data_IF_193892205422
#
_entry.id   IF_193892205422
#
_cell.length_a   1.000
_cell.length_b   1.000
_cell.length_c   1.000
_cell.angle_alpha   90.00
_cell.angle_beta   90.00
_cell.angle_gamma   90.00
#
_symmetry.space_group_name_H-M   'P 1'
#
loop_
_entity.id
_entity.type
_entity.pdbx_description
1 polymer ?
#
# COMPACT_ATOMS: atom_id res chain seq x y z
N UNK A 1 34.53 22.47 20.99
CA UNK A 1 33.52 22.72 20.57
C UNK A 1 32.69 21.62 19.48
N UNK A 2 31.42 21.32 20.06
CA UNK A 2 30.70 20.62 19.77
C UNK A 2 29.70 21.28 18.47
N UNK A 3 30.21 21.22 17.26
CA UNK A 3 29.37 21.86 16.16
C UNK A 3 28.07 20.98 16.34
N UNK A 4 27.05 21.92 16.59
CA UNK A 4 25.45 21.18 16.43
C UNK A 4 25.65 21.52 14.78
N UNK A 5 25.50 20.50 13.73
CA UNK A 5 25.10 20.37 13.01
C UNK A 5 23.74 20.95 12.29
N UNK A 6 23.88 21.67 11.41
CA UNK A 6 22.73 22.54 11.22
C UNK A 6 21.54 22.00 10.69
N UNK A 7 20.81 21.98 11.04
CA UNK A 7 19.53 21.38 10.67
C UNK A 7 18.85 21.68 9.00
N UNK A 8 19.33 20.17 8.13
CA UNK A 8 19.05 20.74 6.47
C UNK A 8 17.93 21.37 6.33
N UNK A 9 18.03 22.65 6.22
CA UNK A 9 16.20 23.23 5.72
C UNK A 9 15.94 22.31 4.45
N UNK A 10 15.04 21.65 3.86
CA UNK A 10 14.46 21.45 3.28
C UNK A 10 13.38 22.50 2.26
N UNK A 11 13.78 22.42 1.22
CA UNK A 11 13.15 23.12 0.24
C UNK A 11 11.69 23.19 0.62
N UNK A 12 10.68 24.23 0.60
CA UNK A 12 9.56 24.49 0.60
C UNK A 12 8.09 23.60 0.36
N UNK A 13 8.72 23.34 -1.30
CA UNK A 13 8.10 22.60 -1.95
C UNK A 13 8.06 21.03 -1.65
N UNK A 14 9.36 20.55 -0.96
CA UNK A 14 9.63 19.24 -0.72
C UNK A 14 9.12 18.70 1.12
N UNK A 15 9.10 19.73 1.86
CA UNK A 15 8.63 19.60 2.87
C UNK A 15 7.62 19.54 2.94
N UNK A 16 6.64 20.39 1.93
CA UNK A 16 4.62 20.44 1.73
C UNK A 16 4.86 19.09 1.09
N UNK A 17 5.33 18.57 0.54
CA UNK A 17 5.38 17.48 0.45
C UNK A 17 5.45 15.98 1.06
N UNK A 18 6.36 15.85 1.90
CA UNK A 18 6.55 14.83 2.91
C UNK A 18 5.22 15.11 3.93
N UNK A 19 5.09 16.45 4.03
CA UNK A 19 4.35 16.35 5.22
C UNK A 19 2.29 15.48 4.49
N UNK A 20 2.27 15.76 3.62
CA UNK A 20 0.96 16.19 2.99
C UNK A 20 1.06 14.42 2.01
N UNK A 21 1.76 13.85 1.91
CA UNK A 21 2.77 12.45 1.96
C UNK A 21 1.82 11.82 3.39
N UNK A 22 2.61 12.35 4.24
CA UNK A 22 2.15 11.76 5.46
C UNK A 22 1.44 11.70 5.86
N UNK A 23 -0.04 12.65 5.80
CA UNK A 23 -1.09 13.20 6.38
C UNK A 23 -2.08 12.05 5.28
N UNK A 24 -1.59 11.87 3.83
CA UNK A 24 -2.52 10.99 3.28
C UNK A 24 -2.07 9.61 3.61
N UNK A 25 -0.89 9.13 4.14
CA UNK A 25 -0.40 7.41 4.21
C UNK A 25 -2.01 7.12 5.96
N UNK A 26 -2.12 8.04 6.24
CA UNK A 26 -3.12 8.09 7.59
C UNK A 26 -4.48 7.20 6.92
N UNK A 27 -4.74 7.92 5.83
CA UNK A 27 -6.06 7.75 5.56
C UNK A 27 -6.15 6.41 4.28
N UNK A 28 -5.09 5.72 4.73
CA UNK A 28 -4.75 4.39 3.78
C UNK A 28 -4.41 3.52 4.50
N UNK A 29 -4.54 3.43 6.25
CA UNK A 29 -3.89 2.77 6.63
C UNK A 29 -2.53 2.48 7.14
N UNK A 30 -1.90 3.58 6.62
CA UNK A 30 -0.46 3.74 6.56
C UNK A 30 0.21 4.63 7.53
N UNK A 31 1.21 3.92 8.61
CA UNK A 31 1.30 4.86 9.62
C UNK A 31 2.27 6.35 8.67
N UNK A 32 1.67 7.84 9.61
CA UNK A 32 2.35 8.76 8.86
C UNK A 32 4.18 8.93 8.90
N UNK A 33 4.67 8.52 10.03
CA UNK A 33 6.16 8.54 10.04
C UNK A 33 6.60 7.65 8.55
N UNK A 34 5.98 6.32 8.87
CA UNK A 34 6.52 5.33 7.58
C UNK A 34 6.20 6.13 5.72
N UNK A 35 4.92 6.74 5.88
CA UNK A 35 4.81 7.68 5.02
C UNK A 35 5.84 8.81 4.75
N UNK A 36 6.18 9.64 5.27
CA UNK A 36 6.78 10.92 5.43
C UNK A 36 8.20 10.36 4.68
N UNK A 37 8.94 9.16 5.51
CA UNK A 37 10.31 8.31 5.82
C UNK A 37 10.42 8.19 4.00
N UNK A 38 9.12 7.58 3.62
CA UNK A 38 8.98 7.05 1.84
C UNK A 38 9.00 8.26 1.04
N UNK A 39 8.14 9.43 1.68
CA UNK A 39 8.26 10.06 1.06
C UNK A 39 9.87 10.81 0.85
N UNK A 40 10.59 11.23 1.85
CA UNK A 40 11.64 11.49 1.51
C UNK A 40 12.41 10.57 0.97
N UNK A 41 13.20 9.54 1.14
CA UNK A 41 13.48 8.63 0.33
C UNK A 41 13.47 8.61 -1.24
N UNK A 42 12.58 8.92 -1.32
CA UNK A 42 11.64 8.64 -2.78
C UNK A 42 12.35 10.17 -3.43
N UNK A 43 12.51 11.27 -2.78
CA UNK A 43 12.92 12.58 -3.18
C UNK A 43 14.43 12.83 -3.23
N UNK A 44 15.39 11.56 -2.41
CA UNK A 44 16.55 12.11 -1.91
C UNK A 44 17.46 11.43 -3.24
N UNK A 45 18.54 12.24 -3.51
CA UNK A 45 19.55 11.84 -4.72
C UNK A 45 20.61 11.11 -4.74
N UNK A 46 20.60 10.60 -2.79
CA UNK A 46 21.37 9.50 -2.62
C UNK A 46 20.80 8.93 -1.35
N UNK A 47 21.33 7.82 -1.07
CA UNK A 47 21.04 6.92 0.11
C UNK A 47 20.73 7.43 1.36
N UNK A 48 20.24 7.28 2.15
CA UNK A 48 20.16 8.28 3.20
C UNK A 48 20.86 7.36 4.49
N UNK A 49 21.46 7.24 5.71
CA UNK A 49 21.26 6.57 6.81
C UNK A 49 19.97 6.83 7.75
N UNK A 50 19.96 5.87 8.84
CA UNK A 50 18.53 6.18 9.90
C UNK A 50 19.43 7.59 10.37
N UNK A 51 20.25 7.94 10.77
CA UNK A 51 20.68 9.01 11.04
C UNK A 51 20.26 10.67 10.78
N UNK A 52 20.87 10.23 9.26
CA UNK A 52 20.23 11.77 8.28
C UNK A 52 19.07 11.66 8.33
N UNK A 53 18.18 10.81 8.12
CA UNK A 53 16.37 10.68 8.05
C UNK A 53 15.73 11.27 9.73
N UNK A 54 16.44 10.56 10.49
CA UNK A 54 16.27 11.52 11.55
C UNK A 54 16.30 12.67 12.01
N UNK A 55 17.75 13.27 11.38
CA UNK A 55 17.92 14.73 11.55
C UNK A 55 17.11 15.39 10.72
N UNK A 56 16.65 15.35 9.41
CA UNK A 56 15.98 15.71 8.36
C UNK A 56 14.83 15.96 8.61
N UNK A 57 14.22 14.98 9.32
CA UNK A 57 12.56 15.20 9.72
C UNK A 57 12.28 14.83 10.96
N UNK A 58 13.63 15.56 11.71
CA UNK A 58 13.03 15.86 13.33
C UNK A 58 12.45 14.37 14.13
N UNK A 59 12.56 13.35 13.41
CA UNK A 59 12.04 12.09 14.32
C UNK A 59 12.89 11.46 14.83
N UNK A 60 12.34 10.71 16.27
CA UNK A 60 13.24 10.14 16.97
C UNK A 60 13.56 8.81 16.46
N UNK A 61 15.02 8.22 16.56
CA UNK A 61 16.13 7.23 15.83
C UNK A 61 15.14 6.17 16.43
N UNK A 62 14.47 5.71 17.39
CA UNK A 62 13.60 4.65 17.57
C UNK A 62 12.18 4.71 16.32
N UNK A 63 11.74 5.51 16.33
CA UNK A 63 10.30 5.33 15.27
C UNK A 63 11.08 5.23 13.70
N UNK A 64 12.28 6.14 13.54
CA UNK A 64 12.96 5.81 12.47
C UNK A 64 13.60 4.71 11.77
N UNK A 65 13.81 3.65 13.11
CA UNK A 65 14.19 2.25 12.67
C UNK A 65 12.79 1.33 12.13
N UNK A 66 11.85 1.79 13.47
CA UNK A 66 10.23 0.90 13.16
C UNK A 66 9.75 1.21 11.58
N UNK A 67 9.96 2.49 11.16
CA UNK A 67 9.04 2.71 9.92
C UNK A 67 10.06 2.32 9.03
N UNK A 68 11.90 1.86 9.25
CA UNK A 68 12.11 1.35 8.08
C UNK A 68 12.43 0.21 7.88
N UNK A 69 12.11 -0.33 9.29
CA UNK A 69 11.73 -2.12 8.50
C UNK A 69 10.46 -2.34 8.53
N UNK A 70 9.65 -1.41 8.22
CA UNK A 70 8.43 -1.79 7.90
C UNK A 70 8.10 -1.60 6.20
N UNK A 71 8.63 -0.33 5.95
CA UNK A 71 9.04 -0.53 4.22
C UNK A 71 10.06 -1.02 3.77
N UNK A 72 11.36 -2.03 4.40
CA UNK A 72 11.54 -2.90 3.97
C UNK A 72 10.46 -3.87 4.09
N UNK A 73 9.95 -4.27 4.76
CA UNK A 73 8.78 -5.45 4.44
C UNK A 73 8.11 -5.16 3.39
N UNK A 74 7.69 -4.10 3.35
CA UNK A 74 6.99 -3.81 1.78
C UNK A 74 7.99 -3.41 0.89
N UNK A 75 8.88 -3.95 0.85
CA UNK A 75 9.87 -4.06 -0.38
C UNK A 75 9.86 -2.38 -0.62
N UNK A 76 9.89 -1.45 -0.35
CA UNK A 76 9.25 -0.29 -0.55
C UNK A 76 10.72 0.27 -0.63
N UNK A 77 11.56 0.37 -0.22
CA UNK A 77 13.04 0.67 0.05
C UNK A 77 13.81 -0.50 0.03
N UNK A 78 15.43 -0.05 -0.16
CA UNK A 78 16.05 -1.48 -0.11
C UNK A 78 17.17 -0.63 0.98
N UNK A 79 18.02 -1.92 1.52
CA UNK A 79 19.41 -1.29 1.67
C UNK A 79 20.55 -1.59 0.63
N UNK A 80 21.50 -0.11 0.66
CA UNK A 80 22.45 -0.11 -0.04
C UNK A 80 23.92 0.12 0.53
N UNK A 81 24.80 -0.89 -0.03
CA UNK A 81 26.05 -0.78 0.88
C UNK A 81 26.98 0.35 0.19
N UNK A 82 27.91 1.17 0.96
CA UNK A 82 28.69 2.10 1.00
C UNK A 82 29.74 1.85 0.68
N UNK A 83 30.79 1.87 -0.09
CA UNK A 83 32.01 1.46 0.18
C UNK A 83 32.90 2.30 1.46
N UNK A 84 33.37 1.47 2.30
CA UNK A 84 34.14 2.46 3.69
C UNK A 84 33.21 2.82 4.08
N UNK A 85 31.94 2.81 4.24
CA UNK A 85 30.61 3.53 5.53
C UNK A 85 30.53 2.23 5.84
N UNK A 86 29.88 1.75 7.25
CA UNK A 86 30.04 0.85 7.98
C UNK A 86 28.23 0.37 8.26
N UNK A 87 27.47 2.07 8.38
CA UNK A 87 26.16 2.35 7.87
C UNK A 87 25.35 1.50 7.12
N UNK A 88 24.08 1.55 7.60
CA UNK A 88 23.02 1.13 6.50
C UNK A 88 22.46 2.08 5.95
N UNK A 89 22.54 2.52 4.41
CA UNK A 89 21.85 3.06 3.74
C UNK A 89 20.75 2.90 3.42
N UNK A 90 19.79 3.23 3.09
CA UNK A 90 18.70 3.69 2.11
C UNK A 90 18.21 3.76 1.27
N UNK A 91 17.40 3.45 0.13
CA UNK A 91 17.01 4.13 -1.14
C UNK A 91 15.07 3.57 -1.36
N UNK A 92 14.72 4.49 -1.93
CA UNK A 92 13.46 4.13 -2.05
C UNK A 92 13.28 3.26 -3.33
N UNK A 93 11.88 2.86 -3.92
CA UNK A 93 11.90 2.39 -4.96
C UNK A 93 10.81 3.95 -5.70
N UNK A 94 11.61 4.32 -7.24
CA UNK A 94 11.40 4.97 -7.70
C UNK A 94 9.87 5.09 -8.60
N UNK A 95 10.38 3.80 -9.00
CA UNK A 95 8.97 3.81 -9.69
C UNK A 95 7.89 3.36 -9.38
N UNK A 96 6.63 4.53 -9.54
CA UNK A 96 5.46 4.61 -8.73
C UNK A 96 4.48 3.26 -8.85
N UNK A 97 5.23 2.73 -10.64
CA UNK A 97 3.88 1.95 -11.00
C UNK A 97 4.35 0.55 -10.11
N UNK A 98 5.71 0.14 -10.09
CA UNK A 98 6.21 -0.63 -8.88
C UNK A 98 5.78 -0.21 -6.86
N UNK A 99 6.45 0.88 -6.72
CA UNK A 99 5.45 0.59 -5.61
C UNK A 99 4.11 0.40 -5.10
N UNK A 100 3.01 0.84 -6.55
CA UNK A 100 1.56 0.50 -6.58
C UNK A 100 1.30 -1.16 -6.59
N UNK A 101 2.38 -1.57 -7.39
CA UNK A 101 2.09 -3.49 -7.68
C UNK A 101 2.78 -4.00 -6.19
N UNK A 102 3.71 -3.47 -5.20
CA UNK A 102 4.22 -3.91 -4.09
C UNK A 102 3.41 -3.91 -3.17
N UNK A 103 2.59 -2.47 -2.98
CA UNK A 103 1.49 -2.55 -2.13
C UNK A 103 0.62 -3.03 -2.48
N UNK A 104 -0.26 -3.71 -3.63
CA UNK A 104 -1.37 -4.16 -3.98
C UNK A 104 -0.92 -5.52 -3.61
N UNK A 105 0.09 -6.58 -4.00
CA UNK A 105 0.33 -7.54 -3.59
C UNK A 105 0.81 -8.13 -2.22
N UNK A 106 1.32 -6.82 -1.20
CA UNK A 106 1.56 -7.33 0.11
C UNK A 106 0.13 -6.84 0.96
N UNK A 107 -0.65 -6.46 0.10
CA UNK A 107 -1.91 -6.46 0.59
C UNK A 107 -2.80 -7.39 0.39
N UNK A 108 -2.89 -7.92 -0.61
CA UNK A 108 -3.55 -9.37 -0.65
C UNK A 108 -2.63 -10.25 -0.29
N UNK A 109 -1.80 -10.64 0.27
CA UNK A 109 -1.02 -11.61 1.12
C UNK A 109 -1.55 -11.29 2.36
N UNK A 110 -1.47 -9.68 2.98
CA UNK A 110 -1.91 -9.89 4.78
C UNK A 110 -3.65 -9.49 4.54
N UNK A 111 -4.05 -9.82 3.67
CA UNK A 111 -5.34 -9.37 4.06
C UNK A 111 -6.42 -9.99 3.58
N UNK A 112 -6.41 -10.78 1.95
CA UNK A 112 -7.06 -11.18 1.30
C UNK A 112 -6.58 -12.87 1.28
N UNK A 113 -5.99 -13.24 1.67
CA UNK A 113 -5.77 -14.72 1.40
C UNK A 113 -5.66 -15.63 2.97
N UNK A 114 -5.81 -14.42 3.77
CA UNK A 114 -6.29 -14.94 5.24
C UNK A 114 -7.41 -14.92 5.53
N UNK A 115 -8.25 -13.86 4.33
CA UNK A 115 -9.76 -13.72 4.54
C UNK A 115 -10.84 -15.07 3.64
N UNK A 116 -10.01 -15.66 2.71
CA UNK A 116 -10.26 -16.54 1.82
C UNK A 116 -9.76 -17.67 2.40
N UNK A 117 -8.91 -18.30 3.39
CA UNK A 117 -8.44 -19.18 4.60
C UNK A 117 -9.51 -19.54 5.60
N UNK A 118 -9.82 -18.59 6.11
CA UNK A 118 -11.33 -18.63 7.32
C UNK A 118 -12.42 -18.37 6.58
N UNK A 119 -12.87 -18.01 5.51
CA UNK A 119 -14.04 -18.01 5.01
C UNK A 119 -13.83 -19.35 4.66
N UNK A 120 -13.03 -20.28 3.82
CA UNK A 120 -12.96 -21.68 3.08
C UNK A 120 -13.51 -22.51 4.34
N UNK A 121 -12.43 -22.78 6.02
CA UNK A 121 -12.73 -23.03 6.77
C UNK A 121 -14.48 -22.79 7.05
N UNK A 122 -14.72 -21.36 7.27
CA UNK A 122 -16.40 -21.71 7.83
C UNK A 122 -17.17 -22.36 7.24
N UNK A 123 -17.19 -22.28 5.35
CA UNK A 123 -17.86 -22.95 4.75
C UNK A 123 -17.91 -24.40 4.83
N UNK A 124 -16.83 -25.08 5.29
CA UNK A 124 -16.10 -26.63 5.45
C UNK A 124 -17.27 -26.82 6.53
N UNK A 125 -16.92 -26.19 8.01
CA UNK A 125 -17.96 -26.43 9.18
C UNK A 125 -19.33 -26.21 8.91
N UNK A 126 -19.80 -25.21 8.40
CA UNK A 126 -21.02 -25.02 7.59
C UNK A 126 -21.47 -26.02 7.40
N UNK A 127 -20.98 -26.96 6.24
CA UNK A 127 -21.67 -27.85 5.40
C UNK A 127 -21.71 -29.45 6.37
N UNK A 128 -21.06 -29.27 7.49
CA UNK A 128 -20.84 -30.60 8.31
C UNK A 128 -21.64 -30.54 9.19
N UNK A 129 -22.12 -29.36 9.74
CA UNK A 129 -22.83 -29.16 11.12
C UNK A 129 -24.27 -28.99 10.94
N UNK A 130 -25.18 -30.09 11.28
CA UNK A 130 -26.68 -30.04 10.90
C UNK A 130 -27.47 -28.63 11.50
N UNK A 131 -26.97 -27.73 12.37
CA UNK A 131 -27.47 -26.79 12.88
C UNK A 131 -27.50 -25.99 11.92
N UNK A 132 -26.39 -25.85 11.61
CA UNK A 132 -26.58 -24.58 10.38
C UNK A 132 -27.37 -24.63 9.70
N UNK A 133 -28.13 -23.47 9.59
CA UNK A 133 -29.50 -22.95 8.83
C UNK A 133 -29.07 -23.06 7.09
N UNK A 134 -29.69 -23.85 6.25
CA UNK A 134 -29.61 -23.51 4.73
C UNK A 134 -29.20 -21.93 4.34
N UNK A 135 -29.71 -21.02 5.00
CA UNK A 135 -29.74 -19.52 4.71
C UNK A 135 -28.33 -19.10 5.09
N UNK A 136 -28.09 -19.36 6.05
CA UNK A 136 -26.36 -18.88 6.95
C UNK A 136 -25.31 -19.92 5.69
N UNK A 137 -25.89 -20.95 5.74
CA UNK A 137 -24.70 -21.81 4.91
C UNK A 137 -24.64 -21.45 2.93
N UNK A 138 -25.89 -20.74 2.60
CA UNK A 138 -25.75 -20.16 1.33
C UNK A 138 -24.90 -18.72 1.60
N UNK A 139 -25.28 -17.84 2.52
CA UNK A 139 -24.56 -16.50 2.99
C UNK A 139 -22.80 -16.99 2.33
N UNK A 140 -22.62 -17.82 3.48
CA UNK A 140 -20.95 -18.21 3.73
C UNK A 140 -20.18 -18.17 2.40
N UNK A 141 -21.33 -19.08 1.63
CA UNK A 141 -20.83 -19.92 0.52
C UNK A 141 -20.19 -18.44 -0.93
N UNK A 142 -21.75 -17.59 -0.80
CA UNK A 142 -21.73 -16.40 -1.63
C UNK A 142 -20.52 -15.60 -1.11
N UNK A 143 -20.34 -15.43 0.23
CA UNK A 143 -19.38 -14.24 0.47
C UNK A 143 -17.45 -15.02 0.01
N UNK A 144 -17.95 -16.52 0.54
CA UNK A 144 -16.36 -17.27 -0.23
C UNK A 144 -15.96 -17.24 -1.54
N UNK A 145 -17.37 -17.21 -2.34
CA UNK A 145 -17.41 -17.46 -4.35
C UNK A 145 -17.22 -15.61 -4.30
N UNK A 146 -17.40 -14.71 -4.05
CA UNK A 146 -16.97 -13.06 -4.60
C UNK A 146 -15.80 -12.88 -4.00
N UNK A 147 -15.14 -13.03 -2.74
CA UNK A 147 -14.08 -13.06 -2.32
C UNK A 147 -12.99 -13.47 -3.03
N UNK A 148 -13.39 -15.17 -3.71
CA UNK A 148 -12.05 -15.80 -4.43
C UNK A 148 -12.37 -15.26 -6.09
N UNK A 149 -13.39 -14.65 -6.47
CA UNK A 149 -13.26 -13.75 -7.57
C UNK A 149 -12.69 -12.88 -7.72
N UNK A 150 -12.57 -12.03 -6.42
CA UNK A 150 -12.00 -10.72 -6.23
C UNK A 150 -10.63 -10.93 -6.51
N UNK A 151 -10.33 -11.81 -5.85
CA UNK A 151 -8.54 -12.39 -5.58
C UNK A 151 -8.49 -13.53 -7.04
N UNK A 152 -9.20 -14.15 -7.76
CA UNK A 152 -8.83 -14.41 -9.40
C UNK A 152 -8.51 -13.16 -10.13
N UNK A 153 -9.68 -12.08 -9.92
CA UNK A 153 -8.78 -10.93 -10.63
C UNK A 153 -7.90 -9.95 -10.46
N UNK A 154 -7.61 -10.05 -9.23
CA UNK A 154 -6.51 -9.06 -8.74
C UNK A 154 -5.20 -9.62 -8.77
N UNK A 155 -4.96 -10.96 -8.86
CA UNK A 155 -3.68 -11.97 -9.28
C UNK A 155 -3.65 -11.71 -10.79
N UNK A 156 -4.49 -11.87 -11.71
CA UNK A 156 -4.72 -11.82 -12.79
C UNK A 156 -4.01 -9.90 -13.30
N UNK A 157 -4.48 -9.61 -12.74
CA UNK A 157 -3.98 -7.76 -13.08
C UNK A 157 -2.79 -7.79 -12.85
N UNK A 158 -2.07 -8.14 -11.36
CA UNK A 158 -1.08 -8.16 -11.13
C UNK A 158 -0.21 -8.66 -12.25
N UNK A 159 -0.28 -9.33 -12.85
CA UNK A 159 0.32 -10.14 -14.22
C UNK A 159 0.17 -9.83 -15.41
N UNK A 160 -0.55 -8.51 -15.65
CA UNK A 160 -1.05 -7.93 -17.25
C UNK A 160 0.05 -6.58 -17.01
N UNK A 161 1.53 -7.02 -18.10
CA UNK A 161 2.19 -6.03 -18.65
C UNK A 161 1.32 -4.75 -18.09
N UNK A 162 2.44 -3.71 -17.90
CA UNK A 162 1.89 -2.00 -17.67
C UNK A 162 1.34 -1.59 -19.05
N UNK A 163 2.22 -1.34 -20.00
CA UNK A 163 1.37 -1.16 -21.51
C UNK A 163 -0.51 -1.46 -21.48
N UNK A 164 -0.60 -2.91 -20.88
CA UNK A 164 -1.95 -3.21 -21.50
C UNK A 164 -2.68 -3.12 -19.78
N UNK A 165 -2.66 -2.17 -18.73
CA UNK A 165 -3.03 -2.54 -18.25
C UNK A 165 -3.20 -0.57 -18.02
N UNK A 166 -2.41 0.10 -18.59
CA UNK A 166 -2.69 1.27 -18.70
C UNK A 166 -4.28 1.44 -19.86
N UNK A 167 -4.25 0.70 -20.85
CA UNK A 167 -5.36 0.41 -22.29
C UNK A 167 -6.33 -0.26 -21.55
N UNK A 168 -6.20 -0.62 -20.44
CA UNK A 168 -7.79 -1.32 -19.97
C UNK A 168 -8.37 -0.28 -19.32
N UNK A 169 -7.68 0.77 -18.52
CA UNK A 169 -7.72 1.97 -17.77
C UNK A 169 -8.76 2.63 -18.52
N UNK A 170 -8.08 3.03 -19.70
CA UNK A 170 -8.75 4.03 -20.86
C UNK A 170 -9.46 3.25 -21.46
N UNK A 171 -10.12 2.24 -21.51
CA UNK A 171 -11.02 1.88 -22.14
C UNK A 171 -12.15 1.90 -21.24
N UNK A 172 -11.94 1.59 -19.94
CA UNK A 172 -13.00 1.59 -18.91
C UNK A 172 -13.70 2.80 -18.71
N UNK A 173 -12.35 4.08 -19.44
CA UNK A 173 -13.40 5.48 -19.16
C UNK A 173 -14.03 5.51 -20.43
N UNK A 174 -13.80 4.70 -21.53
CA UNK A 174 -14.93 5.49 -22.71
C UNK A 174 -16.41 4.10 -22.31
N UNK A 175 -15.97 3.17 -22.12
CA UNK A 175 -17.34 2.19 -21.84
C UNK A 175 -18.07 2.94 -20.91
N UNK A 176 -17.70 3.20 -19.29
CA UNK A 176 -18.48 4.40 -18.66
C UNK A 176 -18.94 5.43 -18.99
N UNK A 177 -18.68 6.22 -20.12
CA UNK A 177 -18.97 6.99 -20.79
C UNK A 177 -20.23 6.57 -21.34
N UNK A 178 -20.46 5.63 -22.29
CA UNK A 178 -21.13 4.70 -22.97
C UNK A 178 -22.15 4.61 -22.36
N UNK A 179 -22.56 3.85 -21.50
CA UNK A 179 -23.51 3.31 -20.47
C UNK A 179 -24.60 4.37 -20.13
N UNK A 180 -25.68 4.22 -20.49
CA UNK A 180 -26.64 5.55 -20.02
C UNK A 180 -26.68 5.40 -18.38
N UNK A 181 -26.70 6.57 -17.84
CA UNK A 181 -26.83 7.04 -16.57
C UNK A 181 -27.83 6.93 -16.27
N UNK A 182 -28.29 5.52 -15.64
CA UNK A 182 -29.36 5.25 -15.03
C UNK A 182 -30.13 6.22 -14.06
N UNK A 183 -31.25 7.60 -14.69
CA UNK A 183 -32.13 8.44 -14.13
C UNK A 183 -32.48 7.81 -12.76
N UNK A 184 -31.92 7.89 -11.50
CA UNK A 184 -32.37 8.34 -10.41
C UNK A 184 -34.01 8.37 -10.61
N UNK A 185 -35.15 7.33 -10.47
CA UNK A 185 -36.59 7.98 -10.57
C UNK A 185 -36.82 7.92 -8.82
N UNK A 186 -36.58 9.67 -8.80
CA UNK A 186 -37.10 9.83 -7.36
C UNK A 186 -38.61 9.80 -7.48
N UNK A 187 -39.23 8.72 -6.67
CA UNK A 187 -40.50 8.75 -6.69
C UNK A 187 -40.91 8.75 -5.28
N UNK A 188 -41.74 10.04 -5.17
CA UNK A 188 -42.40 10.64 -3.88
C UNK A 188 -43.93 9.87 -4.17
N UNK A 189 -44.44 9.06 -2.98
CA UNK A 189 -45.45 8.89 -2.57
C UNK A 189 -45.27 8.56 -1.50
#
# INVERSE_FOLDING_TARGET
MTEITGKKKLPPAIERFILNWGDMGDQWGVNRSVSQIHGLLYLAEQPMTAEDIADTLGMARSNVSNSLKELLAWNLIRRVPILGDRRDHFEAETDIWEVAQRIAAGRKEREIDPAIAALRASVAEATDDPTTSPVAAKRLKDMLAFTELVDRWFTQMLKVPRPRLVALIKLGEKIANLLPSGKSRSGSA
#
